data_IF_390821405384
#
_entry.id   IF_390821405384
#
_cell.length_a   1.000
_cell.length_b   1.000
_cell.length_c   1.000
_cell.angle_alpha   90.00
_cell.angle_beta   90.00
_cell.angle_gamma   90.00
#
_symmetry.space_group_name_H-M   'P 1'
#
loop_
_entity.id
_entity.type
_entity.pdbx_description
1 polymer ?
#
# COMPACT_ATOMS: atom_id res chain seq x y z
N UNK A 1 5.75 27.18 -18.02
CA UNK A 1 4.58 26.98 -16.73
C UNK A 1 5.19 26.00 -16.40
N UNK A 2 5.20 25.37 -15.56
CA UNK A 2 6.15 24.25 -14.86
C UNK A 2 5.23 23.22 -14.23
N UNK A 3 4.97 22.26 -15.01
CA UNK A 3 4.03 21.22 -15.13
C UNK A 3 3.79 20.14 -13.93
N UNK A 4 4.36 20.56 -12.44
CA UNK A 4 4.75 19.64 -11.14
C UNK A 4 4.21 20.16 -10.18
N UNK A 5 3.10 21.62 -10.54
CA UNK A 5 2.59 21.85 -9.04
C UNK A 5 1.46 21.54 -8.99
N UNK A 6 0.78 20.28 -8.93
CA UNK A 6 -0.22 20.36 -8.61
C UNK A 6 -0.72 19.73 -6.76
N UNK A 7 -1.63 20.80 -6.68
CA UNK A 7 -2.45 20.75 -5.06
C UNK A 7 -1.33 19.06 -4.26
N UNK A 8 -1.91 18.18 -4.70
CA UNK A 8 -1.92 17.05 -4.38
C UNK A 8 -0.30 16.35 -3.92
N UNK A 9 0.00 16.84 -5.24
CA UNK A 9 1.70 16.97 -4.57
C UNK A 9 2.58 17.39 -4.22
N UNK A 10 2.56 19.06 -3.98
CA UNK A 10 2.56 19.62 -3.15
C UNK A 10 2.23 19.04 -1.45
N UNK A 11 1.20 18.60 -1.37
CA UNK A 11 0.51 17.96 -0.01
C UNK A 11 1.52 16.68 0.37
N UNK A 12 1.76 15.75 -0.83
CA UNK A 12 2.85 14.82 -0.64
C UNK A 12 4.57 15.45 0.29
N UNK A 13 4.89 16.48 -0.93
CA UNK A 13 6.01 17.08 -0.69
C UNK A 13 6.41 17.64 1.09
N UNK A 14 4.99 18.09 1.20
CA UNK A 14 4.84 18.23 2.75
C UNK A 14 4.94 17.09 3.63
N UNK A 15 4.17 16.52 3.51
CA UNK A 15 3.99 15.27 4.16
C UNK A 15 5.41 14.49 4.20
N UNK A 16 6.15 14.44 2.88
CA UNK A 16 7.62 14.19 3.18
C UNK A 16 8.71 14.37 4.00
N UNK A 17 8.05 15.94 3.48
CA UNK A 17 9.36 17.01 4.89
C UNK A 17 8.74 16.43 6.30
N UNK A 18 7.94 16.13 6.74
CA UNK A 18 7.39 16.39 7.96
C UNK A 18 7.84 15.06 8.65
N UNK A 19 7.15 13.92 7.86
CA UNK A 19 8.26 12.48 8.21
C UNK A 19 9.52 13.06 8.47
N UNK A 20 10.30 13.56 7.39
CA UNK A 20 11.73 13.86 7.62
C UNK A 20 11.93 14.75 9.10
N UNK A 21 11.33 15.82 9.50
CA UNK A 21 11.74 16.26 10.47
C UNK A 21 10.78 15.54 11.56
N UNK A 22 10.04 14.90 11.90
CA UNK A 22 9.57 14.39 12.59
C UNK A 22 10.23 13.12 13.26
N UNK A 23 10.94 12.32 12.57
CA UNK A 23 11.81 11.26 12.92
C UNK A 23 13.07 11.79 12.76
N UNK A 24 13.90 12.77 12.83
CA UNK A 24 14.85 12.94 12.77
C UNK A 24 15.66 13.04 13.70
N UNK A 25 16.83 12.60 14.03
CA UNK A 25 17.92 11.72 15.78
C UNK A 25 17.25 10.63 16.03
N UNK A 26 16.01 10.36 15.08
CA UNK A 26 15.87 8.92 15.93
C UNK A 26 16.74 7.55 15.36
N UNK A 27 16.82 6.33 16.38
CA UNK A 27 18.11 5.63 15.83
C UNK A 27 17.12 4.25 16.50
N UNK A 28 17.65 2.67 15.59
CA UNK A 28 17.08 1.64 16.65
C UNK A 28 17.72 1.82 17.55
N UNK A 29 17.21 0.81 18.54
CA UNK A 29 17.45 0.20 20.41
C UNK A 29 18.66 -0.39 20.11
N UNK A 30 19.63 0.21 21.60
CA UNK A 30 20.88 -0.10 21.11
C UNK A 30 21.43 -1.62 21.36
N UNK A 31 20.38 -2.42 22.24
CA UNK A 31 20.52 -3.56 22.38
C UNK A 31 19.94 -4.41 20.92
N UNK A 32 19.32 -4.09 19.59
CA UNK A 32 18.69 -4.42 18.49
C UNK A 32 20.29 -5.19 18.14
N UNK A 33 19.74 -6.39 17.42
CA UNK A 33 20.68 -6.99 16.98
C UNK A 33 19.67 -8.27 16.47
N UNK A 34 20.76 -8.45 14.70
CA UNK A 34 20.09 -9.58 13.95
C UNK A 34 21.36 -10.53 13.15
N UNK A 35 21.51 -11.61 13.49
CA UNK A 35 21.94 -12.71 12.55
C UNK A 35 23.38 -12.37 11.55
N UNK A 36 24.47 -12.26 11.79
CA UNK A 36 25.17 -12.04 10.66
C UNK A 36 24.84 -13.23 9.81
N UNK A 37 24.36 -13.82 9.49
CA UNK A 37 24.38 -14.85 8.61
C UNK A 37 22.85 -14.54 7.61
N UNK A 38 21.63 -14.31 8.52
CA UNK A 38 20.47 -13.40 7.36
C UNK A 38 20.84 -11.80 7.40
N UNK A 39 21.60 -11.52 8.31
CA UNK A 39 20.78 -9.83 8.56
C UNK A 39 22.05 -9.17 7.29
N UNK A 40 23.70 -9.49 8.10
CA UNK A 40 24.62 -8.47 7.56
C UNK A 40 25.64 -8.34 8.52
N UNK A 41 26.61 -7.37 8.46
CA UNK A 41 27.80 -7.77 9.36
C UNK A 41 27.12 -6.61 10.30
N UNK A 42 28.29 -6.37 11.54
CA UNK A 42 28.23 -6.06 12.64
C UNK A 42 28.24 -4.46 12.33
N UNK A 43 29.10 -4.06 11.28
CA UNK A 43 29.37 -2.46 11.39
C UNK A 43 28.05 -2.42 10.14
N UNK A 44 27.36 -2.70 9.73
CA UNK A 44 26.05 -2.42 8.96
C UNK A 44 25.15 -2.51 10.14
N UNK A 45 25.43 -3.39 11.15
CA UNK A 45 23.56 -2.66 11.97
C UNK A 45 23.80 -1.76 13.22
N UNK A 46 25.63 -1.72 13.55
CA UNK A 46 25.74 -0.31 14.19
C UNK A 46 24.95 1.01 13.03
N UNK A 47 24.94 1.10 12.19
CA UNK A 47 24.41 2.15 10.73
C UNK A 47 23.10 2.35 11.46
N UNK A 48 22.03 1.55 11.62
CA UNK A 48 20.74 1.63 12.66
C UNK A 48 21.15 2.14 14.12
N UNK A 49 22.18 2.44 14.68
CA UNK A 49 22.38 3.06 15.81
C UNK A 49 22.89 4.87 15.92
N UNK A 50 23.70 5.19 14.54
CA UNK A 50 23.84 6.35 14.03
C UNK A 50 22.83 6.75 13.69
N UNK A 51 22.29 8.02 14.11
CA UNK A 51 21.01 9.13 13.56
C UNK A 51 21.14 9.47 12.50
N UNK A 52 20.31 9.62 11.27
CA UNK A 52 20.32 10.59 10.03
C UNK A 52 20.95 10.12 9.36
N UNK A 53 21.90 9.03 9.49
CA UNK A 53 23.12 8.01 8.18
C UNK A 53 22.08 7.61 7.35
N UNK A 54 22.46 8.45 6.13
CA UNK A 54 22.19 7.86 4.91
C UNK A 54 22.17 5.85 4.44
N UNK A 55 20.97 5.02 4.99
CA UNK A 55 21.69 3.78 4.72
C UNK A 55 21.93 3.52 3.01
N UNK A 56 22.85 2.28 2.92
CA UNK A 56 22.96 1.19 1.25
C UNK A 56 21.28 1.31 1.02
N UNK A 57 21.07 1.24 -0.02
CA UNK A 57 19.21 0.57 -0.73
C UNK A 57 19.58 -1.09 -0.40
N UNK A 58 20.41 -1.58 -0.09
CA UNK A 58 20.39 -3.16 0.59
C UNK A 58 20.08 -3.59 1.88
N UNK A 59 20.53 -2.49 2.91
CA UNK A 59 20.46 -2.45 3.85
C UNK A 59 19.28 -1.58 4.06
N UNK A 60 18.55 -0.78 3.54
CA UNK A 60 16.98 -0.44 3.87
C UNK A 60 16.41 -1.28 3.44
N UNK A 61 16.33 -2.43 2.46
CA UNK A 61 15.48 -2.94 2.04
C UNK A 61 15.35 -3.81 3.22
N UNK A 62 16.30 -4.80 3.87
CA UNK A 62 16.69 -5.75 4.66
C UNK A 62 16.01 -5.24 5.61
N UNK A 63 16.30 -3.69 6.30
CA UNK A 63 15.81 -3.24 7.77
C UNK A 63 13.99 -3.36 7.83
N UNK A 64 13.66 -2.75 6.44
CA UNK A 64 11.73 -2.92 6.83
C UNK A 64 11.94 -4.77 6.63
N UNK A 65 12.30 -5.52 5.73
CA UNK A 65 11.88 -6.46 5.51
C UNK A 65 12.02 -8.13 6.51
N UNK A 66 13.36 -7.74 7.34
CA UNK A 66 13.24 -8.41 8.71
C UNK A 66 12.00 -8.36 9.32
N UNK A 67 11.63 -9.37 10.04
CA UNK A 67 10.57 -9.78 10.70
C UNK A 67 10.80 -9.91 12.41
N UNK A 68 12.26 -10.37 12.61
CA UNK A 68 12.33 -11.03 13.41
C UNK A 68 13.26 -10.11 14.68
N UNK A 69 13.14 -8.95 14.15
CA UNK A 69 13.33 -7.62 14.86
C UNK A 69 12.57 -7.50 16.55
N UNK A 70 13.65 -7.43 17.56
CA UNK A 70 13.36 -7.36 18.94
C UNK A 70 12.43 -6.28 19.00
N UNK A 71 12.69 -5.00 18.47
CA UNK A 71 11.94 -3.53 19.05
C UNK A 71 12.08 -3.06 17.16
N UNK A 72 11.03 -3.79 16.52
CA UNK A 72 10.60 -3.32 15.36
C UNK A 72 10.25 -1.54 15.15
N UNK A 73 9.43 -1.55 15.98
CA UNK A 73 8.85 0.02 15.98
C UNK A 73 10.20 0.82 15.92
N UNK A 74 11.17 1.07 16.71
CA UNK A 74 12.44 1.43 16.94
C UNK A 74 13.54 1.75 15.61
N UNK A 75 13.29 0.51 15.04
CA UNK A 75 14.27 0.25 13.22
C UNK A 75 13.32 0.57 12.50
N UNK A 76 11.94 0.92 12.65
CA UNK A 76 11.10 1.71 11.63
C UNK A 76 11.10 3.22 11.63
N UNK A 77 11.09 3.74 13.04
CA UNK A 77 11.32 5.04 13.08
C UNK A 77 12.48 5.80 12.66
N UNK A 78 13.38 4.97 12.79
CA UNK A 78 14.85 5.30 12.29
C UNK A 78 15.19 5.04 10.76
N UNK A 79 14.14 4.51 10.05
CA UNK A 79 14.09 4.24 8.34
C UNK A 79 13.45 4.62 7.74
N UNK A 80 12.20 5.28 8.47
CA UNK A 80 10.68 5.90 7.85
C UNK A 80 11.53 7.08 7.05
N UNK A 81 12.24 7.83 7.26
CA UNK A 81 12.55 9.18 6.33
C UNK A 81 13.10 8.96 5.12
N UNK A 82 13.97 7.63 4.96
CA UNK A 82 14.44 7.25 3.78
C UNK A 82 13.36 6.57 2.75
N UNK A 83 12.78 5.37 3.89
CA UNK A 83 12.00 4.83 3.34
C UNK A 83 11.01 5.46 2.37
N UNK A 84 10.19 6.69 3.19
CA UNK A 84 8.92 6.87 2.35
C UNK A 84 9.95 7.56 1.48
N UNK A 85 10.66 7.65 1.03
CA UNK A 85 10.89 8.65 -0.06
C UNK A 85 11.42 7.58 -1.16
N UNK A 86 12.31 6.88 -1.06
CA UNK A 86 12.07 5.54 -1.76
C UNK A 86 11.14 5.05 -2.34
N UNK A 87 9.88 4.83 -1.52
CA UNK A 87 8.79 4.39 -1.97
C UNK A 87 8.34 5.20 -2.85
N UNK A 88 7.77 6.89 -2.58
CA UNK A 88 7.09 7.25 -3.62
C UNK A 88 8.38 7.88 -4.98
N UNK A 89 9.64 7.49 -4.85
CA UNK A 89 10.55 7.10 -5.82
C UNK A 89 10.29 5.75 -7.19
N UNK A 90 9.56 5.04 -6.37
CA UNK A 90 9.55 3.79 -7.18
C UNK A 90 10.87 3.11 -6.99
N UNK A 91 11.81 3.44 -5.42
CA UNK A 91 12.93 2.70 -5.61
C UNK A 91 12.79 1.08 -4.31
N UNK A 92 11.85 0.89 -4.11
CA UNK A 92 11.17 0.01 -3.14
C UNK A 92 10.49 -1.37 -4.09
N UNK A 93 11.19 -2.33 -3.79
CA UNK A 93 10.95 -3.34 -4.79
C UNK A 93 10.43 -4.73 -4.07
N UNK A 94 9.12 -5.13 -3.24
CA UNK A 94 9.07 -6.03 -2.51
C UNK A 94 8.88 -7.14 -3.49
N UNK A 95 9.23 -8.67 -2.71
CA UNK A 95 9.27 -9.75 -3.66
C UNK A 95 7.96 -10.31 -4.48
N UNK A 96 7.33 -10.00 -3.08
CA UNK A 96 5.42 -10.34 -3.64
C UNK A 96 4.57 -9.37 -3.84
N UNK A 97 4.72 -8.64 -3.22
CA UNK A 97 4.17 -7.06 -3.32
C UNK A 97 4.04 -5.69 -2.20
N UNK A 98 3.20 -5.02 -2.19
CA UNK A 98 3.61 -3.70 -1.45
C UNK A 98 3.14 -3.67 -0.06
N UNK A 99 1.98 -4.96 -0.08
CA UNK A 99 1.51 -5.29 1.03
C UNK A 99 2.55 -5.93 2.25
N UNK A 100 3.95 -5.94 1.57
CA UNK A 100 4.55 -6.57 2.65
C UNK A 100 5.61 -5.08 3.45
N UNK A 101 5.67 -4.16 2.52
CA UNK A 101 5.67 -2.92 3.07
C UNK A 101 4.60 -2.57 3.94
N UNK A 102 3.71 -2.29 3.87
CA UNK A 102 2.43 -2.46 5.00
C UNK A 102 2.73 -3.29 6.16
N UNK A 103 2.59 -4.41 6.00
CA UNK A 103 2.94 -5.37 7.11
C UNK A 103 4.37 -5.13 8.16
N UNK A 104 4.90 -4.56 7.16
CA UNK A 104 6.38 -3.69 8.27
C UNK A 104 6.03 -2.60 9.14
N UNK A 105 5.23 -1.79 8.69
CA UNK A 105 4.52 -1.02 9.43
C UNK A 105 3.38 -1.19 10.40
N UNK A 106 2.59 -2.38 10.26
CA UNK A 106 1.75 -2.82 11.18
C UNK A 106 2.77 -3.32 12.18
N UNK A 107 3.47 -4.38 11.89
CA UNK A 107 4.79 -4.82 12.90
C UNK A 107 5.43 -3.69 13.68
N UNK A 108 5.51 -2.57 13.32
CA UNK A 108 6.27 -1.31 14.07
C UNK A 108 5.10 -0.60 15.16
N UNK A 109 3.65 -1.52 15.10
CA UNK A 109 2.69 -0.63 15.43
C UNK A 109 2.40 1.02 15.71
N UNK A 110 2.44 1.53 14.35
CA UNK A 110 2.77 3.06 14.14
C UNK A 110 1.33 3.83 14.73
N UNK A 111 0.41 3.19 14.69
CA UNK A 111 -0.50 3.62 15.48
C UNK A 111 -0.84 4.21 16.61
N UNK A 112 0.37 3.61 17.70
CA UNK A 112 0.17 3.43 19.19
C UNK A 112 1.32 4.48 19.57
N UNK A 113 1.84 5.07 18.27
CA UNK A 113 3.07 5.81 18.82
C UNK A 113 2.83 7.18 19.17
N UNK A 114 3.55 8.15 19.59
CA UNK A 114 3.32 9.43 20.13
C UNK A 114 2.64 9.96 18.84
N UNK A 115 1.32 10.71 19.45
CA UNK A 115 0.61 11.64 18.27
C UNK A 115 1.15 12.25 17.65
N UNK A 116 1.94 13.15 17.71
CA UNK A 116 2.85 13.33 16.47
C UNK A 116 3.32 12.78 15.45
N UNK A 117 3.88 11.66 15.72
CA UNK A 117 5.04 9.94 14.87
C UNK A 117 3.17 9.87 13.81
N UNK A 118 2.52 9.20 14.79
CA UNK A 118 1.30 8.62 13.72
C UNK A 118 0.44 9.28 13.21
N UNK A 119 0.12 11.23 13.82
CA UNK A 119 -0.47 11.99 12.53
C UNK A 119 0.93 11.94 11.08
N UNK A 120 1.93 11.84 11.57
CA UNK A 120 3.31 12.43 9.91
C UNK A 120 2.98 11.15 9.30
N UNK A 121 3.10 9.91 9.82
CA UNK A 121 2.84 8.48 8.89
C UNK A 121 1.19 8.11 8.37
N UNK A 122 0.73 8.62 8.98
CA UNK A 122 -1.07 8.84 8.28
C UNK A 122 -0.91 10.23 7.42
N UNK A 123 -0.97 11.11 7.53
CA UNK A 123 -0.70 11.98 6.28
C UNK A 123 0.53 11.80 5.32
N UNK A 124 1.38 11.30 5.47
CA UNK A 124 2.01 10.68 4.44
C UNK A 124 1.45 9.32 3.72
N UNK A 125 1.15 8.16 4.10
CA UNK A 125 0.02 7.64 3.52
C UNK A 125 -1.26 7.42 2.99
N UNK A 126 -1.41 8.76 3.49
CA UNK A 126 -3.19 9.66 2.90
C UNK A 126 -2.60 10.53 1.42
N UNK A 127 -1.42 10.66 1.95
CA UNK A 127 -1.12 11.88 0.66
C UNK A 127 -0.11 11.50 -0.49
N UNK A 128 0.06 10.07 -0.45
CA UNK A 128 0.74 9.78 -1.30
C UNK A 128 -0.57 8.66 -2.40
N UNK A 129 -1.64 7.76 -1.56
CA UNK A 129 -2.42 7.10 -1.91
C UNK A 129 -3.49 8.24 -2.79
N UNK A 130 -3.78 9.52 -2.66
CA UNK A 130 -4.52 10.16 -2.84
C UNK A 130 -3.82 10.89 -4.42
N UNK A 131 -2.71 11.10 -4.00
CA UNK A 131 -1.94 11.57 -5.40
C UNK A 131 -2.01 10.06 -6.16
N UNK A 132 -1.59 9.05 -6.24
CA UNK A 132 -1.78 7.63 -6.51
C UNK A 132 -2.95 7.38 -7.89
N UNK A 133 -3.77 7.84 -7.27
CA UNK A 133 -5.14 8.24 -8.23
C UNK A 133 -5.53 9.03 -9.63
N UNK A 134 -4.34 10.23 -9.07
CA UNK A 134 -5.07 10.74 -9.84
C UNK A 134 -3.67 12.02 -10.81
N UNK A 135 -2.27 10.49 -10.17
CA UNK A 135 -1.23 11.20 -11.09
C UNK A 135 -1.04 9.94 -12.37
N UNK A 136 -1.17 10.96 -13.63
CA UNK A 136 -0.95 10.36 -14.66
C UNK A 136 0.35 8.77 -15.10
N UNK A 137 1.37 9.41 -14.00
CA UNK A 137 2.72 8.81 -14.39
C UNK A 137 3.37 8.12 -12.94
N UNK A 138 2.28 7.43 -12.18
CA UNK A 138 2.92 6.77 -10.99
C UNK A 138 3.64 6.36 -11.02
N UNK A 139 4.77 6.02 -9.69
CA UNK A 139 6.13 5.11 -9.69
C UNK A 139 5.48 3.68 -9.49
N UNK A 140 4.38 3.29 -9.62
CA UNK A 140 3.41 2.44 -9.48
C UNK A 140 2.61 2.44 -9.63
N UNK A 141 1.66 0.78 -9.62
CA UNK A 141 0.00 0.54 -9.70
C UNK A 141 -0.67 0.82 -8.41
N UNK A 142 -1.94 2.07 -9.01
CA UNK A 142 -2.40 2.32 -7.54
C UNK A 142 -2.99 1.26 -6.54
N UNK A 143 -3.35 -0.21 -7.00
CA UNK A 143 -3.44 -1.07 -6.64
C UNK A 143 -2.84 -1.76 -5.63
N UNK A 144 -1.60 -1.14 -5.52
CA UNK A 144 -0.12 -1.69 -4.96
C UNK A 144 0.17 -0.61 -3.40
N UNK A 145 -0.26 0.94 -3.61
CA UNK A 145 -0.46 1.22 -2.69
C UNK A 145 -1.46 1.55 -1.95
N UNK A 146 -2.61 1.27 -2.58
CA UNK A 146 -4.07 0.62 -1.13
C UNK A 146 -3.29 -0.23 -0.60
N UNK A 147 -3.14 -1.26 -1.11
CA UNK A 147 -2.66 -2.79 -0.33
C UNK A 147 -1.67 -2.57 0.97
N UNK A 148 -0.25 -1.61 0.53
CA UNK A 148 0.42 -1.48 1.38
C UNK A 148 -0.17 -0.81 2.46
N UNK A 149 -1.27 0.26 1.99
CA UNK A 149 -2.19 1.35 2.97
C UNK A 149 -2.72 0.81 3.84
N UNK A 150 -3.70 -0.83 3.61
CA UNK A 150 -4.62 -1.36 4.10
C UNK A 150 -3.93 -2.13 5.10
N UNK A 151 -2.73 -2.83 4.57
CA UNK A 151 -2.11 -3.25 5.30
C UNK A 151 -1.42 -2.89 6.84
N UNK A 152 -1.01 -1.66 6.44
CA UNK A 152 -0.47 -0.46 7.50
C UNK A 152 -1.09 -0.04 8.31
N UNK A 153 -2.39 0.01 7.87
CA UNK A 153 -3.41 0.74 9.14
C UNK A 153 -4.31 -0.41 9.31
N UNK A 154 -4.34 -2.12 9.04
CA UNK A 154 -5.30 -2.74 9.56
C UNK A 154 -6.85 -2.69 9.15
N UNK A 155 -6.57 -1.83 8.27
CA UNK A 155 -8.13 -1.45 7.35
C UNK A 155 -8.18 -0.79 6.64
N UNK A 156 -9.58 -1.19 5.59
CA UNK A 156 -9.54 -0.72 4.04
C UNK A 156 -10.30 0.98 4.16
N UNK A 157 -11.20 0.79 4.66
CA UNK A 157 -12.46 2.07 4.98
C UNK A 157 -11.94 2.87 4.42
N UNK A 158 -10.90 3.86 5.24
CA UNK A 158 -10.54 5.00 5.18
C UNK A 158 -9.80 5.09 3.50
N UNK A 159 -9.02 4.36 2.89
CA UNK A 159 -8.67 4.51 1.60
C UNK A 159 -9.61 4.56 0.85
N UNK A 160 -10.60 3.59 0.60
CA UNK A 160 -11.74 3.30 -0.59
C UNK A 160 -12.81 4.70 -0.39
N UNK A 161 -13.00 5.02 1.03
CA UNK A 161 -13.48 6.49 1.10
C UNK A 161 -12.56 7.90 0.55
N UNK A 162 -10.97 7.69 0.34
CA UNK A 162 -10.62 8.65 -0.44
C UNK A 162 -10.87 8.39 -2.24
N UNK A 163 -10.74 7.27 -2.44
CA UNK A 163 -11.10 6.72 -3.54
C UNK A 163 -12.22 7.31 -4.57
N UNK A 164 -13.12 6.87 -3.97
CA UNK A 164 -15.29 7.46 -3.68
C UNK A 164 -15.06 8.83 -4.11
N UNK A 165 -14.13 9.34 -3.44
CA UNK A 165 -14.50 10.96 -3.31
C UNK A 165 -13.49 11.32 -4.57
N UNK A 166 -12.26 10.71 -5.41
CA UNK A 166 -11.70 10.61 -6.97
C UNK A 166 -12.25 10.37 -7.90
N UNK A 167 -13.65 11.43 -8.78
CA UNK A 167 -14.36 11.10 -9.79
C UNK A 167 -13.73 11.47 -11.41
N UNK A 168 -12.09 11.53 -11.63
CA UNK A 168 -11.38 12.07 -12.41
C UNK A 168 -11.30 10.86 -13.25
N UNK A 169 -10.84 11.15 -14.62
CA UNK A 169 -10.87 10.02 -15.38
C UNK A 169 -9.35 8.91 -15.26
N UNK A 170 -8.56 9.62 -15.05
CA UNK A 170 -7.22 8.67 -14.32
C UNK A 170 -7.89 7.98 -13.15
N UNK A 171 -8.49 8.48 -12.14
CA UNK A 171 -9.07 7.15 -11.19
C UNK A 171 -9.74 5.72 -11.11
N UNK A 172 -10.90 6.32 -12.85
CA UNK A 172 -11.60 5.43 -13.56
C UNK A 172 -10.51 4.54 -14.14
N UNK A 173 -9.45 5.16 -14.37
CA UNK A 173 -8.42 3.94 -14.85
C UNK A 173 -7.53 3.24 -14.19
N UNK A 174 -7.27 3.37 -13.05
CA UNK A 174 -6.65 2.91 -11.82
C UNK A 174 -7.41 1.79 -11.48
N UNK A 175 -9.17 2.31 -11.05
CA UNK A 175 -10.09 1.18 -11.06
C UNK A 175 -10.22 0.09 -11.87
N UNK A 176 -10.14 0.33 -12.82
CA UNK A 176 -10.04 -0.39 -14.58
C UNK A 176 -9.17 -1.52 -14.34
N UNK A 177 -7.71 -1.17 -13.73
CA UNK A 177 -6.30 -1.44 -13.90
C UNK A 177 -6.11 -2.36 -12.64
N UNK A 178 -7.32 -2.02 -11.37
CA UNK A 178 -7.49 -2.69 -9.93
C UNK A 178 -8.03 -4.07 -10.36
N UNK A 179 -9.20 -3.79 -11.07
CA UNK A 179 -10.55 -4.93 -11.03
C UNK A 179 -9.53 -6.14 -12.04
N UNK A 180 -9.05 -5.63 -12.96
CA UNK A 180 -8.23 -6.37 -13.98
C UNK A 180 -7.24 -7.55 -13.09
N UNK A 181 -6.42 -6.60 -12.32
CA UNK A 181 -5.29 -7.39 -11.16
C UNK A 181 -5.52 -8.32 -10.44
N UNK A 182 -7.43 -7.84 -9.95
CA UNK A 182 -7.43 -8.62 -8.79
C UNK A 182 -8.98 -9.61 -8.85
N UNK A 183 -9.13 -9.74 -10.51
CA UNK A 183 -10.36 -10.39 -10.34
C UNK A 183 -10.41 -11.86 -10.18
N UNK A 184 -9.64 -12.62 -10.16
CA UNK A 184 -9.13 -14.34 -10.15
C UNK A 184 -9.56 -14.52 -8.49
N UNK A 185 -8.63 -13.42 -7.68
CA UNK A 185 -8.53 -13.62 -6.68
C UNK A 185 -9.59 -13.42 -6.23
N UNK A 186 -10.52 -12.42 -6.20
CA UNK A 186 -11.83 -12.13 -5.54
C UNK A 186 -13.13 -12.82 -6.06
N UNK A 187 -12.94 -13.40 -7.54
CA UNK A 187 -13.81 -14.32 -7.62
C UNK A 187 -13.49 -15.85 -7.01
N UNK A 188 -12.36 -16.25 -6.47
CA UNK A 188 -11.81 -17.07 -5.83
C UNK A 188 -12.40 -16.95 -4.10
N UNK A 189 -12.63 -15.92 -3.83
CA UNK A 189 -13.01 -15.87 -2.47
C UNK A 189 -12.27 -14.93 -1.66
N UNK A 190 -10.80 -15.21 -2.24
CA UNK A 190 -9.51 -14.69 -1.67
C UNK A 190 -9.31 -13.41 -1.60
N UNK A 191 -8.71 -12.60 -0.74
CA UNK A 191 -8.09 -11.18 -0.89
C UNK A 191 -7.23 -11.05 -2.14
N UNK A 192 -7.03 -9.93 -2.81
CA UNK A 192 -6.13 -9.95 -3.93
C UNK A 192 -4.73 -9.67 -3.48
N UNK A 193 -4.17 -9.95 -2.52
CA UNK A 193 -3.23 -9.72 -1.79
C UNK A 193 -2.74 -10.36 -0.88
N UNK A 194 -1.50 -10.68 0.05
CA UNK A 194 -1.61 -11.43 0.99
C UNK A 194 -1.86 -10.96 2.43
N UNK A 195 -3.42 -11.07 2.86
CA UNK A 195 -3.98 -10.65 3.84
C UNK A 195 -3.03 -10.73 5.25
N UNK A 196 -3.09 -10.00 6.67
CA UNK A 196 -2.99 -10.48 8.22
C UNK A 196 -4.36 -11.23 8.62
N UNK A 197 -4.39 -10.69 9.49
CA UNK A 197 -5.78 -11.52 10.45
C UNK A 197 -6.69 -11.15 10.12
N UNK A 198 -6.82 -9.97 9.30
CA UNK A 198 -8.52 -9.30 8.82
C UNK A 198 -8.60 -9.74 8.06
N UNK A 199 -7.53 -10.50 6.77
CA UNK A 199 -8.21 -10.51 4.88
C UNK A 199 -9.47 -11.19 4.93
N UNK A 200 -10.60 -11.56 5.87
CA UNK A 200 -11.22 -11.91 5.61
C UNK A 200 -12.65 -10.49 5.22
N UNK A 201 -12.41 -9.50 6.36
CA UNK A 201 -13.10 -8.27 6.69
C UNK A 201 -12.48 -7.43 5.35
N UNK A 202 -11.23 -7.31 5.46
CA UNK A 202 -10.93 -6.56 4.06
C UNK A 202 -11.30 -7.01 2.65
N UNK A 203 -11.34 -8.67 2.38
CA UNK A 203 -12.10 -9.00 0.93
C UNK A 203 -13.59 -9.04 0.95
N UNK A 204 -14.05 -8.91 2.31
CA UNK A 204 -15.59 -8.42 2.46
C UNK A 204 -15.83 -7.18 1.75
N UNK A 205 -15.14 -6.27 2.78
CA UNK A 205 -15.27 -4.57 2.40
C UNK A 205 -15.16 -4.42 0.77
N UNK A 206 -14.12 -5.24 0.71
CA UNK A 206 -13.68 -4.29 -1.03
C UNK A 206 -14.74 -4.67 -1.88
N UNK A 207 -15.29 -6.01 -2.05
CA UNK A 207 -16.00 -6.94 -2.52
C UNK A 207 -17.15 -6.30 -2.81
N UNK A 208 -17.56 -5.71 -1.28
CA UNK A 208 -18.89 -5.05 -1.65
C UNK A 208 -18.46 -3.58 -1.94
N UNK A 209 -17.73 -2.77 -1.36
CA UNK A 209 -17.22 -1.24 -2.24
C UNK A 209 -17.05 -1.42 -4.13
N UNK A 210 -16.73 -2.27 -4.59
CA UNK A 210 -16.51 -2.95 -6.05
C UNK A 210 -18.21 -2.78 -6.66
N UNK A 211 -18.77 -3.89 -5.95
CA UNK A 211 -20.26 -3.97 -6.30
C UNK A 211 -20.94 -2.97 -6.38
N UNK A 212 -20.52 -1.69 -5.25
CA UNK A 212 -21.46 -0.38 -5.40
C UNK A 212 -21.08 0.58 -6.71
N UNK A 213 -19.69 0.29 -6.17
CA UNK A 213 -19.47 2.00 -6.87
C UNK A 213 -18.29 1.52 -8.43
N UNK A 214 -18.10 0.64 -9.02
CA UNK A 214 -17.52 0.04 -9.99
C UNK A 214 -18.27 0.16 -11.37
N UNK A 215 -19.58 -0.20 -11.12
CA UNK A 215 -20.02 -0.47 -12.13
C UNK A 215 -20.07 0.80 -13.44
N UNK A 216 -20.42 1.96 -12.63
CA UNK A 216 -20.81 3.44 -12.72
C UNK A 216 -19.57 3.90 -13.47
N UNK A 217 -18.60 3.72 -13.02
CA UNK A 217 -17.13 4.20 -13.29
C UNK A 217 -16.61 3.39 -14.17
N UNK A 218 -17.00 2.17 -14.48
CA UNK A 218 -16.07 1.63 -15.08
C UNK A 218 -16.75 1.54 -16.76
N UNK A 219 -18.56 1.91 -16.45
CA UNK A 219 -19.05 2.53 -18.03
C UNK A 219 -18.59 3.82 -18.46
N UNK A 220 -18.50 4.86 -17.64
CA UNK A 220 -18.21 6.01 -18.03
C UNK A 220 -16.70 6.34 -18.81
N UNK A 221 -16.11 5.61 -18.13
CA UNK A 221 -14.71 4.84 -18.70
C UNK A 221 -14.42 4.45 -19.98
N UNK A 222 -15.32 3.77 -20.46
CA UNK A 222 -15.47 2.93 -21.34
C UNK A 222 -14.68 1.89 -21.13
N UNK A 223 -14.40 0.85 -20.18
CA UNK A 223 -14.05 0.00 -19.86
C UNK A 223 -14.49 -1.36 -20.56
N UNK A 224 -13.41 -2.84 -20.70
CA UNK A 224 -14.04 -3.65 -21.17
C UNK A 224 -15.25 -3.95 -20.77
N UNK A 225 -16.15 -4.66 -21.12
CA UNK A 225 -17.42 -5.12 -20.73
C UNK A 225 -17.15 -6.02 -19.74
N UNK A 226 -15.87 -6.98 -20.21
CA UNK A 226 -15.83 -8.08 -19.20
C UNK A 226 -15.89 -8.18 -18.07
N UNK A 227 -14.80 -6.86 -17.75
CA UNK A 227 -14.49 -6.18 -16.24
C UNK A 227 -16.25 -5.60 -15.62
N UNK A 228 -17.01 -5.21 -16.77
CA UNK A 228 -18.58 -5.23 -15.80
C UNK A 228 -18.98 -6.43 -15.08
N UNK A 229 -19.08 -7.75 -16.40
CA UNK A 229 -19.17 -8.79 -16.06
C UNK A 229 -18.43 -9.57 -14.70
N UNK A 230 -17.26 -9.16 -14.66
CA UNK A 230 -16.74 -9.74 -13.58
C UNK A 230 -17.66 -9.22 -11.73
N UNK A 231 -17.49 -7.77 -12.23
CA UNK A 231 -18.45 -7.17 -11.24
C UNK A 231 -19.56 -7.83 -10.55
N UNK A 232 -20.34 -7.82 -11.90
CA UNK A 232 -21.30 -8.58 -11.65
C UNK A 232 -21.77 -9.95 -10.76
N UNK A 233 -20.44 -10.69 -11.49
CA UNK A 233 -20.55 -11.74 -10.51
C UNK A 233 -19.75 -12.20 -8.84
N UNK A 234 -19.34 -10.90 -8.54
CA UNK A 234 -18.73 -10.91 -7.56
C UNK A 234 -20.25 -10.81 -6.59
N UNK A 235 -21.23 -10.10 -7.35
CA UNK A 235 -22.24 -10.32 -6.60
C UNK A 235 -23.30 -11.43 -6.16
N UNK A 236 -23.10 -12.21 -7.34
CA UNK A 236 -23.72 -13.77 -7.20
C UNK A 236 -23.12 -14.76 -6.05
N UNK A 237 -23.63 -15.47 -5.39
CA UNK A 237 -23.49 -16.46 -4.43
C UNK A 237 -23.64 -18.14 -5.15
N UNK A 238 -23.02 -18.96 -4.68
CA UNK A 238 -23.05 -20.10 -5.23
C UNK A 238 -23.51 -20.73 -6.83
N UNK A 239 -24.09 -21.55 -7.10
CA UNK A 239 -24.13 -22.12 -8.19
C UNK A 239 -24.44 -20.69 -9.70
N UNK A 240 -25.05 -19.99 -9.04
CA UNK A 240 -25.64 -18.94 -10.15
C UNK A 240 -24.16 -18.09 -10.12
N UNK A 241 -22.73 -18.03 -9.12
CA UNK A 241 -21.67 -17.56 -9.96
C UNK A 241 -20.93 -18.56 -10.84
N UNK A 242 -20.97 -19.85 -10.27
CA UNK A 242 -19.70 -20.23 -11.47
C UNK A 242 -20.48 -21.38 -12.82
N UNK A 243 -21.81 -21.23 -12.67
CA UNK A 243 -22.32 -21.74 -14.15
C UNK A 243 -22.78 -20.15 -14.98
N UNK A 244 -22.82 -19.40 -14.25
CA UNK A 244 -22.83 -18.29 -15.40
C UNK A 244 -22.02 -18.09 -16.59
N UNK A 245 -22.59 -17.88 -18.22
CA UNK A 245 -22.17 -17.96 -19.32
C UNK A 245 -20.57 -17.28 -19.12
N UNK A 246 -20.46 -16.06 -18.12
CA UNK A 246 -19.56 -15.58 -18.57
C UNK A 246 -18.43 -15.60 -17.36
N UNK A 247 -18.14 -16.29 -16.64
CA UNK A 247 -17.41 -17.10 -15.85
C UNK A 247 -16.17 -17.44 -16.59
N UNK A 248 -14.79 -17.11 -15.91
CA UNK A 248 -13.68 -16.83 -16.42
C UNK A 248 -13.55 -18.66 -17.19
N UNK A 249 -13.25 -19.17 -18.39
CA UNK A 249 -13.14 -20.24 -18.83
C UNK A 249 -14.18 -21.31 -18.58
N UNK A 250 -15.57 -20.49 -18.82
CA UNK A 250 -16.66 -21.66 -18.82
C UNK A 250 -16.80 -22.09 -20.10
N UNK A 251 -16.87 -23.44 -20.60
CA UNK A 251 -16.93 -24.18 -21.85
C UNK A 251 -18.50 -24.11 -22.46
N UNK A 252 -18.84 -23.97 -23.43
CA UNK A 252 -20.11 -24.52 -23.85
C UNK A 252 -20.30 -25.85 -24.37
#
# INVERSE_FOLDING_TARGET
>A
MNLDQTPARLRLDAALNRMAVTFHGMTAHPDEHNCECHWGSAEELAQLKVPDTELDPDLLRRAWQATDWNDHASVLRRILPQLSRALVSGLVEPLFGMEEVGRSFARGQWQQWPAEQAAAVWEFLNAWWALSLIDADPAGPAYEVLALCAEASATLSPWLHVWEAQTCAVAGQRLAEAVTHWECDLLGDQLPWGGGDNEEEMRTELTAWLIRHAPARLLAGNAPVELLHRIRLLGLAGPARWEDPHWPGHRY
#
